data_IF_639230779091
#
_entry.id   IF_639230779091
#
_cell.length_a   1.000
_cell.length_b   1.000
_cell.length_c   1.000
_cell.angle_alpha   90.00
_cell.angle_beta   90.00
_cell.angle_gamma   90.00
#
_symmetry.space_group_name_H-M   'P 1'
#
loop_
_entity.id
_entity.type
_entity.pdbx_description
1 polymer ?
#
# COMPACT_ATOMS: atom_id res chain seq x y z
N UNK A 1 8.24 -72.07 1.47
CA UNK A 1 8.99 -71.92 2.38
C UNK A 1 9.79 -70.50 1.36
N UNK A 2 8.90 -69.20 1.69
CA UNK A 2 9.44 -68.27 0.36
C UNK A 2 9.10 -67.08 1.36
N UNK A 3 9.67 -66.40 1.65
CA UNK A 3 9.41 -65.30 2.58
C UNK A 3 8.85 -63.91 1.40
N UNK A 4 7.49 -63.36 1.69
CA UNK A 4 7.13 -62.28 0.64
C UNK A 4 7.99 -61.00 1.52
N UNK A 5 8.62 -60.60 1.11
CA UNK A 5 9.42 -59.11 1.32
C UNK A 5 8.43 -58.19 1.22
N UNK A 6 7.46 -57.70 2.16
CA UNK A 6 6.33 -56.65 2.21
C UNK A 6 7.60 -55.16 1.67
N UNK A 7 7.31 -54.55 0.78
CA UNK A 7 7.60 -53.33 0.58
C UNK A 7 6.49 -52.14 1.13
N UNK A 8 6.91 -51.38 2.02
CA UNK A 8 6.19 -50.61 3.25
C UNK A 8 6.22 -49.50 2.24
N UNK A 9 5.02 -49.34 1.90
CA UNK A 9 4.53 -48.00 1.38
C UNK A 9 4.87 -46.92 1.89
N UNK A 10 6.12 -46.00 2.18
CA UNK A 10 6.78 -44.63 2.85
C UNK A 10 5.40 -44.03 1.94
N UNK A 11 4.53 -43.45 3.05
CA UNK A 11 3.46 -42.05 2.77
C UNK A 11 4.40 -41.20 3.22
N UNK A 12 4.64 -40.10 2.07
CA UNK A 12 4.95 -39.23 2.24
C UNK A 12 4.38 -37.99 3.06
N UNK A 13 4.60 -37.96 4.55
CA UNK A 13 3.67 -37.18 5.09
C UNK A 13 4.09 -35.62 4.56
N UNK A 14 3.50 -35.45 3.80
CA UNK A 14 3.38 -33.43 3.18
C UNK A 14 3.56 -32.92 4.30
N UNK A 15 4.55 -32.13 4.61
CA UNK A 15 4.65 -31.35 5.10
C UNK A 15 3.70 -29.80 5.27
N UNK A 16 2.64 -29.78 5.52
CA UNK A 16 1.51 -28.80 5.46
C UNK A 16 2.22 -27.32 6.03
N UNK A 17 3.28 -26.84 5.35
CA UNK A 17 3.46 -25.52 5.73
C UNK A 17 2.66 -24.41 5.71
N UNK A 18 1.71 -24.93 7.33
CA UNK A 18 0.82 -23.02 7.53
C UNK A 18 1.46 -22.04 7.34
N UNK A 19 0.67 -21.02 6.24
CA UNK A 19 1.14 -19.58 6.29
C UNK A 19 0.56 -19.40 7.77
N UNK A 20 1.16 -18.43 8.40
CA UNK A 20 0.58 -17.74 9.40
C UNK A 20 -0.31 -16.62 9.23
N UNK A 21 -1.29 -16.42 10.08
CA UNK A 21 -2.64 -15.76 9.66
C UNK A 21 -1.89 -14.15 9.30
N UNK A 22 -0.89 -14.03 10.04
CA UNK A 22 -0.07 -12.34 9.37
C UNK A 22 0.19 -11.98 7.74
N UNK A 23 0.32 -12.82 6.98
CA UNK A 23 0.36 -12.83 5.86
C UNK A 23 -1.28 -12.80 4.86
N UNK A 24 -1.64 -13.06 5.17
CA UNK A 24 -3.28 -12.57 4.29
C UNK A 24 -3.05 -11.75 3.79
N UNK A 25 -3.06 -10.42 4.49
CA UNK A 25 -3.33 -9.42 3.72
C UNK A 25 -2.48 -9.16 2.22
N UNK A 26 -1.79 -9.75 2.14
CA UNK A 26 -0.52 -10.22 0.94
C UNK A 26 -0.68 -10.91 0.01
N UNK A 27 -1.52 -12.08 0.41
CA UNK A 27 -1.55 -13.09 -0.56
C UNK A 27 -3.30 -12.75 -0.69
N UNK A 28 -3.98 -11.68 -0.25
CA UNK A 28 -5.33 -11.11 -0.68
C UNK A 28 -5.05 -10.38 -2.35
N UNK A 29 -3.96 -9.18 -1.94
CA UNK A 29 -2.69 -8.65 -3.07
C UNK A 29 -2.43 -9.17 -4.31
N UNK A 30 -2.02 -10.55 -4.03
CA UNK A 30 -1.82 -11.30 -5.27
C UNK A 30 -2.18 -12.21 -5.91
N UNK A 31 -4.12 -12.14 -5.42
CA UNK A 31 -4.93 -12.87 -5.75
C UNK A 31 -5.82 -12.57 -6.97
N UNK A 32 -5.47 -12.50 -8.28
CA UNK A 32 -6.68 -12.58 -9.44
C UNK A 32 -8.48 -12.15 -8.73
N UNK A 33 -9.02 -13.16 -7.64
CA UNK A 33 -9.83 -13.20 -7.59
C UNK A 33 -10.30 -11.59 -6.47
N UNK A 34 -9.31 -10.89 -5.76
CA UNK A 34 -9.24 -10.25 -5.30
C UNK A 34 -9.99 -8.73 -5.90
N UNK A 35 -9.13 -9.12 -6.71
CA UNK A 35 -9.04 -7.77 -7.57
C UNK A 35 -10.21 -7.93 -8.82
N UNK A 36 -11.05 -8.73 -9.40
CA UNK A 36 -11.77 -9.21 -10.31
C UNK A 36 -13.22 -9.32 -9.76
N UNK A 37 -14.23 -8.62 -10.66
CA UNK A 37 -15.31 -8.94 -10.09
C UNK A 37 -16.38 -10.68 -10.33
N UNK A 38 -16.25 -11.22 -8.39
CA UNK A 38 -16.44 -12.63 -8.62
C UNK A 38 -17.92 -12.99 -9.01
N UNK A 39 -18.61 -14.40 -9.60
CA UNK A 39 -19.84 -14.30 -9.99
C UNK A 39 -20.16 -15.07 -8.24
N UNK A 40 -21.30 -14.27 -7.57
CA UNK A 40 -21.79 -14.69 -6.85
C UNK A 40 -23.21 -14.76 -6.14
N UNK A 41 -23.49 -15.74 -5.78
CA UNK A 41 -25.08 -15.35 -5.27
C UNK A 41 -25.01 -14.78 -4.35
N UNK A 42 -26.36 -14.35 -3.78
CA UNK A 42 -26.56 -12.95 -2.24
C UNK A 42 -26.42 -14.19 -1.39
N UNK A 43 -26.73 -15.31 -1.16
CA UNK A 43 -26.27 -16.05 -0.10
C UNK A 43 -25.04 -16.49 -0.16
N UNK A 44 -23.97 -16.51 -0.73
CA UNK A 44 -22.72 -16.85 -0.87
C UNK A 44 -21.86 -15.74 -0.35
N UNK A 45 -22.07 -14.22 -0.44
CA UNK A 45 -21.88 -13.26 -0.18
C UNK A 45 -22.07 -12.72 0.98
N UNK A 46 -23.17 -13.11 1.52
CA UNK A 46 -23.70 -13.44 3.30
C UNK A 46 -22.80 -13.79 4.04
N UNK A 47 -22.22 -15.07 3.56
CA UNK A 47 -21.29 -16.36 4.00
C UNK A 47 -20.04 -16.43 3.71
N UNK A 48 -19.61 -15.59 3.32
CA UNK A 48 -18.34 -15.00 3.30
C UNK A 48 -17.34 -14.80 4.85
N UNK A 49 -16.76 -15.36 5.04
CA UNK A 49 -15.57 -15.27 5.99
C UNK A 49 -14.58 -14.22 6.36
N UNK A 50 -15.10 -13.16 7.22
CA UNK A 50 -14.40 -11.87 7.41
C UNK A 50 -12.91 -12.44 8.08
N UNK A 51 -11.70 -11.91 7.69
CA UNK A 51 -10.45 -12.14 8.50
C UNK A 51 -9.63 -11.22 8.14
N UNK A 52 -9.01 -10.42 9.21
CA UNK A 52 -8.49 -9.15 9.26
C UNK A 52 -8.67 -8.03 8.20
N UNK A 53 -10.48 -7.97 8.09
CA UNK A 53 -10.67 -7.26 7.52
C UNK A 53 -11.08 -7.26 5.88
N UNK A 54 -10.80 -8.64 5.11
CA UNK A 54 -10.87 -8.90 4.07
C UNK A 54 -12.00 -9.95 3.88
N UNK A 55 -12.92 -10.40 3.02
CA UNK A 55 -13.79 -11.20 3.08
C UNK A 55 -13.36 -12.50 2.26
N UNK A 56 -13.57 -13.84 2.54
CA UNK A 56 -13.07 -15.01 2.04
C UNK A 56 -13.75 -15.95 1.98
N UNK A 57 -13.92 -16.53 0.72
CA UNK A 57 -14.79 -17.25 0.36
C UNK A 57 -14.48 -18.60 1.01
N UNK A 58 -15.24 -19.63 1.36
CA UNK A 58 -14.59 -20.43 1.77
C UNK A 58 -14.72 -21.54 0.93
N UNK A 59 -13.19 -22.43 0.91
CA UNK A 59 -12.96 -24.03 0.26
C UNK A 59 -13.79 -24.89 0.16
N UNK A 60 -14.02 -25.86 0.08
CA UNK A 60 -15.11 -27.12 0.53
C UNK A 60 -13.95 -27.76 1.30
N UNK A 61 -14.72 -28.62 2.27
CA UNK A 61 -13.67 -28.83 3.59
C UNK A 61 -13.12 -30.05 3.28
N UNK A 62 -12.40 -30.27 1.79
CA UNK A 62 -11.78 -31.49 1.54
C UNK A 62 -10.20 -30.62 1.19
N UNK A 63 -10.19 -29.24 1.29
CA UNK A 63 -8.95 -28.54 0.52
C UNK A 63 -9.03 -27.81 1.48
N UNK A 64 -7.90 -27.57 2.53
CA UNK A 64 -6.86 -26.72 3.05
C UNK A 64 -7.67 -25.46 3.58
N UNK A 65 -7.46 -24.89 4.83
CA UNK A 65 -7.50 -23.39 5.90
C UNK A 65 -7.62 -22.23 4.89
N UNK A 66 -7.02 -22.23 3.78
CA UNK A 66 -6.69 -20.69 3.18
C UNK A 66 -8.17 -20.85 1.94
N UNK A 67 -9.15 -20.26 2.67
CA UNK A 67 -9.90 -19.71 0.90
C UNK A 67 -9.15 -18.60 0.22
N UNK A 68 -10.56 -18.40 -0.91
CA UNK A 68 -10.32 -17.35 -1.37
C UNK A 68 -10.65 -16.11 -1.10
N UNK A 69 -9.47 -14.80 -1.51
CA UNK A 69 -9.85 -13.29 -0.72
C UNK A 69 -10.81 -13.09 -1.90
N UNK A 70 -12.21 -12.14 -1.61
CA UNK A 70 -12.88 -11.95 -2.38
C UNK A 70 -12.94 -10.40 -2.30
N UNK A 71 -12.99 -9.00 -3.33
CA UNK A 71 -13.26 -7.53 -2.39
C UNK A 71 -13.94 -7.39 -3.44
N UNK A 72 -14.85 -7.97 -4.55
CA UNK A 72 -16.09 -7.00 -5.48
C UNK A 72 -17.01 -8.40 -5.96
N UNK A 73 -17.79 -8.75 -6.15
CA UNK A 73 -18.83 -9.30 -6.71
C UNK A 73 -19.43 -8.59 -7.88
N UNK A 74 -19.93 -9.91 -8.74
CA UNK A 74 -21.07 -9.72 -9.85
C UNK A 74 -22.32 -10.75 -9.47
N UNK A 75 -23.49 -9.42 -8.96
CA UNK A 75 -24.73 -10.26 -8.64
C UNK A 75 -25.72 -10.13 -10.29
N UNK A 76 -26.59 -11.23 -9.96
CA UNK A 76 -28.01 -11.06 -11.30
C UNK A 76 -28.90 -11.31 -10.08
N UNK A 77 -29.89 -10.14 -10.53
CA UNK A 77 -31.43 -10.46 -9.79
C UNK A 77 -32.27 -9.81 -9.55
N UNK A 78 -33.56 -9.74 -9.24
CA UNK A 78 -34.18 -8.04 -9.05
C UNK A 78 -33.98 -7.52 -8.24
N UNK A 79 -35.06 -5.97 -8.47
CA UNK A 79 -35.00 -4.84 -7.41
C UNK A 79 -36.02 -5.08 -6.74
N UNK A 80 -36.14 -5.24 -5.49
CA UNK A 80 -36.98 -5.35 -4.82
C UNK A 80 -37.42 -4.48 -4.30
N UNK A 81 -36.48 -3.24 -3.72
CA UNK A 81 -36.60 -2.05 -2.81
C UNK A 81 -35.60 -1.41 -3.60
N UNK A 82 -36.18 -0.03 -3.92
CA UNK A 82 -35.47 1.17 -3.89
C UNK A 82 -35.87 2.72 -3.30
N UNK A 83 -34.62 3.01 -2.94
CA UNK A 83 -34.70 4.39 -2.16
C UNK A 83 -34.19 5.12 -2.80
N UNK A 84 -34.17 6.83 -2.72
CA UNK A 84 -32.53 8.03 -2.73
C UNK A 84 -32.52 8.32 -1.18
N UNK A 85 -30.86 8.04 -0.86
CA UNK A 85 -30.56 8.35 0.07
C UNK A 85 -30.06 10.10 -0.06
N UNK A 86 -29.88 10.43 1.39
CA UNK A 86 -29.98 12.07 1.39
C UNK A 86 -28.66 12.48 0.80
N UNK A 87 -27.50 11.59 0.12
CA UNK A 87 -26.23 11.93 -0.05
C UNK A 87 -26.32 11.91 -1.67
N UNK A 88 -27.41 11.92 -2.54
CA UNK A 88 -28.25 11.38 -3.77
C UNK A 88 -27.74 10.15 -4.26
N UNK A 89 -27.23 9.18 -3.26
CA UNK A 89 -27.25 7.51 -3.75
C UNK A 89 -28.69 6.80 -4.07
N UNK A 90 -28.82 6.21 -4.57
CA UNK A 90 -29.64 5.36 -4.76
C UNK A 90 -29.46 3.87 -3.87
N UNK A 91 -30.75 3.49 -3.30
CA UNK A 91 -30.11 2.24 -2.12
C UNK A 91 -31.02 1.27 -2.58
N UNK A 92 -30.61 0.15 -3.44
CA UNK A 92 -31.04 -0.88 -3.85
C UNK A 92 -31.37 -1.69 -3.02
N UNK A 93 -32.70 -2.80 -2.55
CA UNK A 93 -32.41 -4.37 -1.98
C UNK A 93 -32.58 -5.13 -3.43
N UNK A 94 -31.65 -6.28 -3.81
CA UNK A 94 -31.74 -7.02 -4.77
C UNK A 94 -31.57 -8.78 -4.19
N UNK A 95 -32.85 -9.13 -5.13
CA UNK A 95 -32.97 -10.37 -4.72
C UNK A 95 -32.77 -11.77 -5.89
N UNK A 96 -31.94 -12.53 -5.59
CA UNK A 96 -31.81 -13.46 -6.86
C UNK A 96 -32.20 -14.71 -6.13
N UNK A 97 -33.06 -15.04 -5.53
CA UNK A 97 -33.76 -16.22 -5.26
C UNK A 97 -32.87 -17.00 -4.09
N UNK A 98 -31.85 -16.64 -3.64
CA UNK A 98 -30.82 -17.18 -2.30
C UNK A 98 -31.24 -16.41 -1.11
N UNK A 99 -31.24 -15.06 -1.33
CA UNK A 99 -31.00 -13.98 -0.40
C UNK A 99 -31.65 -12.42 -0.83
N UNK A 100 -31.90 -11.60 0.24
CA UNK A 100 -31.59 -10.08 0.12
C UNK A 100 -30.37 -9.33 0.42
N UNK A 101 -29.85 -8.60 -0.33
CA UNK A 101 -28.70 -7.50 -0.20
C UNK A 101 -29.29 -6.26 -0.55
N UNK A 102 -28.30 -5.52 0.57
CA UNK A 102 -28.47 -3.79 0.24
C UNK A 102 -27.32 -3.76 -0.81
N UNK A 103 -27.38 -2.88 -1.87
CA UNK A 103 -27.02 -2.43 -3.44
C UNK A 103 -26.78 -1.09 -2.69
N UNK A 104 -25.85 -0.20 -2.87
CA UNK A 104 -25.75 1.57 -3.16
C UNK A 104 -25.17 1.18 -4.61
N UNK A 105 -25.32 2.30 -5.13
CA UNK A 105 -25.36 2.98 -6.35
C UNK A 105 -25.38 4.52 -6.47
N UNK A 106 -24.40 4.89 -7.08
CA UNK A 106 -24.14 6.52 -7.48
C UNK A 106 -24.32 7.10 -8.06
N UNK A 107 -25.50 7.60 -8.52
CA UNK A 107 -26.44 8.21 -9.69
C UNK A 107 -25.35 9.67 -9.95
N UNK A 108 -24.59 9.39 -10.89
CA UNK A 108 -24.15 10.78 -11.47
C UNK A 108 -25.52 11.73 -11.53
N UNK A 109 -25.30 12.52 -10.56
CA UNK A 109 -26.54 13.19 -10.82
C UNK A 109 -26.17 14.69 -12.32
N UNK A 110 -27.21 14.16 -12.96
CA UNK A 110 -27.17 14.50 -14.39
C UNK A 110 -28.01 16.03 -14.48
N UNK A 111 -28.39 16.36 -13.43
CA UNK A 111 -28.97 17.36 -12.71
C UNK A 111 -27.91 18.61 -12.63
N UNK A 112 -26.78 18.56 -12.51
CA UNK A 112 -25.75 19.89 -12.33
C UNK A 112 -25.50 20.36 -13.46
N UNK A 113 -25.94 21.27 -14.34
CA UNK A 113 -25.69 22.06 -15.41
C UNK A 113 -24.06 22.63 -14.99
N UNK A 114 -23.62 22.50 -13.79
CA UNK A 114 -22.11 22.93 -13.46
C UNK A 114 -21.47 22.24 -14.46
N UNK A 115 -21.39 22.61 -15.42
CA UNK A 115 -20.27 22.01 -16.30
C UNK A 115 -18.84 21.23 -15.58
N UNK A 116 -18.92 20.27 -15.05
CA UNK A 116 -17.50 19.59 -15.06
C UNK A 116 -16.54 19.37 -15.48
N UNK A 117 -15.56 20.43 -15.28
CA UNK A 117 -14.49 21.01 -16.21
C UNK A 117 -13.74 19.11 -16.63
N UNK A 118 -14.35 18.08 -15.79
CA UNK A 118 -13.10 16.90 -16.02
C UNK A 118 -13.88 15.57 -17.36
N UNK A 119 -15.26 16.04 -17.57
CA UNK A 119 -15.89 14.96 -18.32
C UNK A 119 -14.93 15.36 -19.58
N UNK A 120 -14.00 14.18 -19.96
CA UNK A 120 -13.78 14.04 -21.09
C UNK A 120 -14.48 13.57 -21.86
N UNK A 121 -14.70 14.44 -23.23
CA UNK A 121 -15.74 13.95 -24.27
C UNK A 121 -15.89 12.48 -24.65
N UNK A 122 -16.88 11.83 -24.39
CA UNK A 122 -17.25 10.49 -25.19
C UNK A 122 -16.81 10.52 -26.64
N UNK A 123 -15.65 9.32 -26.29
CA UNK A 123 -15.61 9.10 -28.45
C UNK A 123 -16.71 8.61 -28.74
N UNK A 124 -18.06 8.46 -28.38
CA UNK A 124 -19.10 7.75 -29.17
C UNK A 124 -19.42 8.70 -29.88
N UNK A 125 -19.17 7.94 -31.31
CA UNK A 125 -19.71 8.79 -32.41
C UNK A 125 -22.06 8.48 -32.42
N UNK A 126 -22.30 10.02 -31.86
CA UNK A 126 -23.80 10.08 -32.47
C UNK A 126 -24.86 9.04 -32.80
N UNK A 127 -24.35 7.74 -31.53
CA UNK A 127 -25.68 6.50 -32.11
C UNK A 127 -26.49 6.71 -30.45
N UNK A 128 -26.83 7.86 -30.27
CA UNK A 128 -27.49 8.13 -28.99
C UNK A 128 -28.64 7.59 -28.97
N UNK A 129 -28.57 5.96 -28.78
CA UNK A 129 -29.88 5.72 -28.23
C UNK A 129 -29.96 6.21 -26.69
N UNK A 130 -30.77 7.26 -26.66
CA UNK A 130 -31.02 7.65 -25.18
C UNK A 130 -31.94 6.70 -24.15
N UNK A 131 -30.84 5.35 -23.88
CA UNK A 131 -31.43 4.65 -23.09
C UNK A 131 -31.19 5.42 -21.47
N UNK A 132 -32.44 6.00 -21.22
CA UNK A 132 -32.87 6.95 -20.17
C UNK A 132 -32.39 5.96 -19.21
N UNK A 133 -30.86 6.71 -18.20
CA UNK A 133 -30.46 6.27 -17.37
C UNK A 133 -30.87 6.59 -16.08
N UNK A 134 -32.36 5.88 -16.22
CA UNK A 134 -33.31 6.60 -14.98
C UNK A 134 -32.76 5.52 -13.42
N UNK A 135 -33.54 5.87 -12.62
CA UNK A 135 -33.34 5.01 -11.20
C UNK A 135 -34.23 3.72 -11.73
N UNK A 136 -33.54 2.86 -11.11
CA UNK A 136 -34.40 1.34 -11.67
C UNK A 136 -35.63 0.87 -10.62
N UNK A 137 -36.38 0.54 -11.19
CA UNK A 137 -37.70 0.12 -10.72
C UNK A 137 -37.71 -0.86 -9.82
N UNK A 138 -38.47 -1.25 -9.00
CA UNK A 138 -39.05 -2.37 -8.43
C UNK A 138 -39.25 -3.24 -9.67
N UNK A 139 -39.22 -4.35 -9.45
CA UNK A 139 -39.35 -5.61 -10.45
C UNK A 139 -38.47 -5.89 -11.65
N UNK A 140 -37.39 -4.65 -12.09
CA UNK A 140 -36.64 -4.87 -12.99
C UNK A 140 -35.67 -5.82 -12.65
N UNK A 141 -34.85 -6.73 -13.72
CA UNK A 141 -33.92 -7.48 -13.71
C UNK A 141 -32.65 -6.18 -13.87
N UNK A 142 -31.69 -6.96 -13.06
CA UNK A 142 -30.98 -6.19 -12.39
C UNK A 142 -29.25 -7.17 -12.63
N UNK A 143 -28.03 -6.49 -13.26
CA UNK A 143 -26.81 -6.85 -13.14
C UNK A 143 -26.03 -5.70 -12.14
N UNK A 144 -25.42 -6.75 -10.66
CA UNK A 144 -24.90 -5.94 -9.68
C UNK A 144 -23.05 -5.89 -10.32
N UNK A 145 -22.39 -4.81 -10.38
CA UNK A 145 -20.94 -5.26 -10.69
C UNK A 145 -20.26 -4.28 -9.12
N UNK A 146 -20.11 -4.42 -8.22
CA UNK A 146 -19.52 -3.82 -6.92
C UNK A 146 -18.56 -4.22 -5.74
N UNK A 147 -18.40 -3.53 -5.11
CA UNK A 147 -17.64 -3.54 -3.83
C UNK A 147 -17.74 -4.15 -2.73
N UNK A 148 -17.25 -5.38 -2.07
CA UNK A 148 -17.98 -6.04 -1.32
C UNK A 148 -17.75 -5.21 0.28
N UNK A 149 -18.63 -4.48 0.49
CA UNK A 149 -18.11 -3.08 2.62
C UNK A 149 -19.28 -4.21 3.34
N UNK A 150 -18.00 -4.20 4.27
CA UNK A 150 -18.62 -4.64 5.75
C UNK A 150 -19.22 -3.53 6.62
N UNK A 151 -20.54 -2.94 6.63
CA UNK A 151 -20.76 -1.96 7.69
C UNK A 151 -20.72 -2.35 8.78
N UNK A 152 -21.42 -3.54 9.40
CA UNK A 152 -20.79 -3.42 10.53
C UNK A 152 -20.84 -5.41 10.56
N UNK A 153 -20.36 -5.24 11.93
CA UNK A 153 -19.67 -6.54 12.45
C UNK A 153 -19.71 -6.80 14.04
N UNK A 154 -20.24 -7.52 14.41
CA UNK A 154 -21.02 -8.04 16.10
C UNK A 154 -20.26 -9.61 16.14
N UNK A 155 -19.63 -9.54 17.19
CA UNK A 155 -18.93 -11.22 17.91
C UNK A 155 -20.16 -11.34 19.02
N UNK A 156 -20.97 -12.31 18.30
CA UNK A 156 -21.88 -13.09 19.19
C UNK A 156 -21.21 -13.91 20.74
N UNK A 157 -21.30 -12.70 21.91
CA UNK A 157 -20.83 -13.84 22.88
C UNK A 157 -21.64 -14.47 22.86
N UNK A 158 -21.45 -15.86 22.86
CA UNK A 158 -22.37 -16.96 23.34
C UNK A 158 -22.45 -17.41 24.87
N UNK A 159 -22.80 -16.89 25.57
CA UNK A 159 -23.29 -16.70 27.11
C UNK A 159 -23.38 -18.05 27.50
N UNK A 160 -22.09 -18.69 27.82
CA UNK A 160 -21.85 -20.28 27.89
C UNK A 160 -22.52 -20.95 29.10
N UNK A 161 -23.15 -21.54 29.07
CA UNK A 161 -24.05 -21.94 29.75
C UNK A 161 -23.32 -23.50 29.96
N UNK A 162 -23.09 -23.66 31.29
CA UNK A 162 -21.66 -24.25 31.38
C UNK A 162 -21.96 -25.78 31.11
N UNK A 163 -21.78 -26.19 29.72
CA UNK A 163 -21.87 -27.50 29.57
C UNK A 163 -20.49 -28.08 28.93
N UNK A 164 -19.59 -28.65 29.63
CA UNK A 164 -18.07 -29.04 29.08
C UNK A 164 -17.86 -30.18 28.07
N UNK A 165 -17.93 -29.24 26.56
CA UNK A 165 -17.33 -29.75 25.99
C UNK A 165 -16.03 -28.88 25.04
N UNK A 166 -15.48 -29.68 25.34
CA UNK A 166 -13.81 -29.51 24.82
C UNK A 166 -12.75 -29.11 23.52
N UNK A 167 -13.94 -29.21 22.39
CA UNK A 167 -13.32 -28.59 21.07
C UNK A 167 -14.16 -27.11 20.98
N UNK A 168 -13.03 -26.58 20.55
CA UNK A 168 -12.46 -24.85 20.58
C UNK A 168 -13.90 -24.31 19.44
N UNK A 169 -14.63 -23.82 20.30
CA UNK A 169 -15.94 -23.02 19.31
C UNK A 169 -15.48 -21.66 19.17
N UNK A 170 -14.76 -21.45 18.03
CA UNK A 170 -14.68 -19.91 17.83
C UNK A 170 -15.58 -18.74 17.49
N UNK A 171 -15.53 -18.04 18.16
CA UNK A 171 -16.46 -16.88 18.35
C UNK A 171 -17.18 -16.66 16.71
N UNK A 172 -18.28 -17.21 16.77
CA UNK A 172 -18.71 -16.60 15.66
C UNK A 172 -19.30 -15.23 14.93
N UNK A 173 -18.46 -14.29 14.28
CA UNK A 173 -19.26 -13.06 14.01
C UNK A 173 -19.96 -12.56 12.69
N UNK A 174 -20.80 -12.46 13.50
CA UNK A 174 -21.91 -12.02 12.26
C UNK A 174 -21.85 -10.69 11.95
N UNK A 175 -21.49 -10.80 10.50
CA UNK A 175 -21.46 -9.72 9.22
C UNK A 175 -22.40 -9.00 8.78
N UNK A 176 -22.59 -7.68 8.55
CA UNK A 176 -23.67 -7.25 7.77
C UNK A 176 -23.15 -6.82 6.58
N UNK A 177 -23.62 -6.77 5.36
CA UNK A 177 -23.02 -6.47 4.32
C UNK A 177 -23.53 -6.05 3.37
N UNK A 178 -23.29 -4.64 2.37
CA UNK A 178 -23.75 -4.02 1.48
C UNK A 178 -22.97 -3.78 0.54
N UNK A 179 -23.39 -3.87 -1.39
CA UNK A 179 -22.75 -3.94 -1.95
C UNK A 179 -22.37 -2.47 -2.81
N UNK A 180 -21.57 -1.68 -2.61
CA UNK A 180 -21.27 -0.56 -3.11
C UNK A 180 -20.88 -0.61 -4.72
N UNK A 181 -21.82 -0.96 -5.46
CA UNK A 181 -22.35 -0.79 -6.59
C UNK A 181 -21.39 0.18 -7.34
N UNK A 182 -20.06 0.35 -8.45
CA UNK A 182 -19.86 0.59 -9.59
C UNK A 182 -20.53 0.88 -10.55
N UNK A 183 -20.94 -0.26 -10.95
CA UNK A 183 -22.34 -0.17 -12.60
C UNK A 183 -23.14 -1.06 -12.14
N UNK A 184 -24.17 -0.69 -12.20
CA UNK A 184 -26.23 -1.49 -12.27
C UNK A 184 -26.26 -1.54 -13.85
N UNK A 185 -26.44 -2.53 -14.09
CA UNK A 185 -27.06 -2.73 -15.98
C UNK A 185 -28.44 -3.00 -15.95
N UNK A 186 -29.50 -2.77 -16.50
CA UNK A 186 -30.31 -3.16 -16.84
C UNK A 186 -30.65 -4.17 -17.67
N UNK A 187 -31.17 -5.47 -17.21
CA UNK A 187 -31.16 -6.89 -18.01
C UNK A 187 -32.47 -6.60 -18.98
N UNK A 188 -32.23 -7.15 -20.09
CA UNK A 188 -33.57 -7.02 -20.89
C UNK A 188 -34.31 -8.60 -21.17
N UNK A 189 -33.37 -9.90 -20.60
CA UNK A 189 -33.78 -11.06 -20.96
C UNK A 189 -32.60 -11.63 -19.77
N UNK A 190 -33.88 -11.40 -18.37
CA UNK A 190 -33.32 -12.13 -17.20
C UNK A 190 -33.15 -13.76 -16.73
N UNK A 191 -34.03 -14.79 -17.87
CA UNK A 191 -33.83 -15.77 -17.92
C UNK A 191 -33.08 -16.25 -18.77
N UNK A 192 -32.35 -15.93 -19.37
CA UNK A 192 -31.06 -15.98 -20.35
C UNK A 192 -29.57 -15.67 -19.50
N UNK A 193 -29.74 -14.30 -18.66
CA UNK A 193 -29.00 -14.25 -18.07
C UNK A 193 -28.19 -14.80 -16.77
N UNK A 194 -29.63 -14.77 -16.03
CA UNK A 194 -29.88 -15.56 -14.45
C UNK A 194 -29.37 -17.43 -15.14
N UNK A 195 -29.73 -18.46 -16.00
CA UNK A 195 -29.43 -19.14 -16.27
C UNK A 195 -27.99 -19.13 -16.49
N UNK A 196 -27.43 -18.32 -17.66
CA UNK A 196 -25.92 -18.34 -17.61
C UNK A 196 -25.34 -17.71 -16.22
N UNK A 197 -25.66 -17.26 -15.85
CA UNK A 197 -25.01 -16.96 -14.46
C UNK A 197 -24.95 -18.04 -13.49
N UNK A 198 -26.26 -18.90 -12.91
CA UNK A 198 -26.10 -19.97 -12.82
C UNK A 198 -25.13 -20.93 -12.98
N UNK A 199 -25.12 -21.22 -14.05
CA UNK A 199 -24.11 -22.15 -15.26
C UNK A 199 -22.85 -21.36 -14.92
N UNK A 200 -22.37 -20.55 -15.06
CA UNK A 200 -20.95 -19.90 -14.25
C UNK A 200 -20.63 -20.17 -13.07
N UNK A 201 -21.87 -20.13 -12.01
CA UNK A 201 -21.50 -19.94 -10.56
C UNK A 201 -20.80 -21.67 -10.71
N UNK A 202 -21.56 -22.59 -11.17
CA UNK A 202 -21.57 -23.90 -11.29
C UNK A 202 -19.46 -24.44 -11.49
N UNK A 203 -19.06 -23.48 -12.60
CA UNK A 203 -18.10 -23.37 -12.99
C UNK A 203 -16.91 -22.51 -12.71
N UNK A 204 -17.40 -22.46 -11.37
CA UNK A 204 -15.92 -21.53 -10.84
C UNK A 204 -15.20 -22.76 -9.93
N UNK A 205 -13.83 -22.73 -10.19
CA UNK A 205 -13.18 -23.92 -9.40
C UNK A 205 -12.81 -22.40 -8.56
N UNK A 206 -12.25 -22.64 -7.19
CA UNK A 206 -12.01 -21.98 -6.42
C UNK A 206 -10.55 -21.50 -6.63
N UNK A 207 -9.91 -20.71 -7.05
CA UNK A 207 -8.03 -20.15 -7.69
C UNK A 207 -7.72 -21.21 -6.36
N UNK A 208 -7.04 -22.13 -6.69
CA UNK A 208 -5.58 -22.36 -5.69
C UNK A 208 -4.66 -21.17 -5.87
N UNK A 209 -4.32 -20.54 -4.44
CA UNK A 209 -3.78 -19.77 -3.99
C UNK A 209 -2.43 -20.40 -4.50
N UNK A 210 -1.93 -21.65 -4.02
CA UNK A 210 -0.79 -22.22 -4.52
C UNK A 210 -0.37 -21.78 -6.11
N UNK A 211 -1.29 -22.24 -6.76
CA UNK A 211 -1.38 -21.61 -8.50
C UNK A 211 -0.75 -20.26 -8.43
N UNK A 212 -1.76 -19.29 -7.76
CA UNK A 212 -0.90 -18.15 -7.68
C UNK A 212 0.82 -17.45 -7.12
N UNK A 213 0.56 -18.17 -5.98
CA UNK A 213 2.30 -18.66 -5.61
C UNK A 213 3.23 -18.93 -6.55
N UNK A 214 2.40 -20.14 -7.19
CA UNK A 214 3.65 -20.13 -8.24
C UNK A 214 3.87 -19.75 -9.55
N UNK A 215 2.40 -18.97 -10.08
CA UNK A 215 2.76 -18.20 -10.94
C UNK A 215 3.30 -16.96 -10.98
N UNK A 216 3.80 -16.42 -9.53
CA UNK A 216 4.76 -15.01 -9.57
C UNK A 216 5.96 -15.18 -8.98
N UNK A 217 6.82 -16.82 -9.37
CA UNK A 217 8.29 -17.54 -9.57
C UNK A 217 8.40 -17.28 -8.61
N UNK A 218 9.62 -18.40 -8.42
CA UNK A 218 10.35 -18.87 -7.52
C UNK A 218 10.81 -17.97 -6.29
N UNK A 219 10.83 -16.55 -6.48
CA UNK A 219 11.79 -15.31 -5.87
C UNK A 219 10.59 -14.69 -5.03
N UNK A 220 9.51 -14.22 -5.72
CA UNK A 220 8.43 -13.47 -5.14
C UNK A 220 8.18 -14.45 -4.05
N UNK A 221 7.40 -16.07 -4.34
CA UNK A 221 7.21 -17.23 -3.68
C UNK A 221 8.16 -17.41 -2.09
N UNK A 222 9.32 -17.38 -2.64
CA UNK A 222 10.34 -17.37 -1.57
C UNK A 222 10.58 -16.09 -0.22
N UNK A 223 10.13 -15.05 -1.17
CA UNK A 223 10.38 -13.90 -0.06
C UNK A 223 8.74 -13.59 0.62
N UNK A 224 7.65 -14.12 -0.03
CA UNK A 224 6.62 -14.61 0.92
C UNK A 224 6.66 -15.06 2.04
N UNK A 225 7.81 -16.57 1.52
CA UNK A 225 7.77 -17.93 2.79
C UNK A 225 8.24 -17.36 3.52
N UNK A 226 9.95 -16.40 3.58
CA UNK A 226 10.59 -16.07 4.37
C UNK A 226 10.50 -14.97 4.84
N UNK A 227 9.60 -14.39 4.57
CA UNK A 227 8.68 -13.14 5.41
C UNK A 227 9.50 -11.93 4.98
N UNK A 228 10.61 -11.73 3.30
CA UNK A 228 11.26 -10.82 3.34
C UNK A 228 10.24 -9.63 3.16
N UNK A 229 9.64 -8.92 4.16
CA UNK A 229 9.16 -7.34 4.13
C UNK A 229 8.78 -6.92 2.68
N UNK A 230 7.36 -7.70 2.11
CA UNK A 230 6.40 -7.89 1.09
C UNK A 230 5.69 -6.22 1.53
N UNK A 231 5.82 -5.09 0.70
CA UNK A 231 4.83 -3.83 1.20
C UNK A 231 3.72 -4.63 0.97
N UNK A 232 2.82 -4.26 2.20
CA UNK A 232 1.42 -4.02 2.75
C UNK A 232 1.26 -2.73 1.61
N UNK A 233 0.07 -3.06 0.55
CA UNK A 233 0.06 -1.76 -0.28
C UNK A 233 -0.38 -0.43 0.34
N UNK A 234 -0.55 -0.84 1.58
CA UNK A 234 -1.13 0.85 2.42
C UNK A 234 -0.19 0.89 3.07
N UNK A 235 0.84 0.07 3.62
CA UNK A 235 2.49 0.55 4.63
C UNK A 235 3.06 2.38 3.88
N UNK A 236 2.55 3.18 4.26
CA UNK A 236 3.15 3.93 3.72
C UNK A 236 4.28 4.49 4.73
N UNK A 237 5.01 3.37 5.88
CA UNK A 237 6.04 3.93 6.30
C UNK A 237 7.22 2.83 6.54
N UNK A 238 7.07 1.85 4.98
CA UNK A 238 8.21 1.07 4.80
C UNK A 238 9.52 2.01 4.42
N UNK A 239 10.36 0.64 5.09
CA UNK A 239 12.17 1.96 4.21
C UNK A 239 12.31 1.41 2.85
N UNK A 240 11.79 0.63 2.31
CA UNK A 240 11.69 0.79 0.61
C UNK A 240 10.99 2.51 -0.28
N UNK A 241 10.12 2.60 0.80
CA UNK A 241 9.87 4.15 0.14
C UNK A 241 10.50 5.04 0.42
N UNK A 242 11.80 4.60 1.18
CA UNK A 242 12.87 5.88 1.73
C UNK A 242 13.90 5.62 0.62
N UNK A 243 14.30 4.16 0.46
CA UNK A 243 15.63 3.72 -0.21
C UNK A 243 15.50 3.07 -1.68
N UNK A 244 13.86 2.83 -1.69
CA UNK A 244 13.55 2.15 -3.20
C UNK A 244 13.35 0.61 -2.75
N UNK A 245 12.49 -0.18 -4.05
CA UNK A 245 12.08 -1.61 -3.33
C UNK A 245 12.96 -2.46 -3.53
N UNK A 246 14.03 -2.33 -4.66
CA UNK A 246 15.05 -2.89 -4.73
C UNK A 246 16.68 -2.26 -4.32
N UNK A 247 16.60 -1.41 -3.62
CA UNK A 247 18.16 -0.69 -2.85
C UNK A 247 18.73 -1.79 -2.79
N UNK A 248 19.88 -2.04 -2.68
CA UNK A 248 20.95 -2.94 -2.36
C UNK A 248 22.23 -2.11 -2.15
N UNK A 249 22.07 -0.70 -2.41
CA UNK A 249 23.14 -0.01 -1.90
C UNK A 249 23.77 -0.09 -0.59
N UNK A 250 25.11 -0.20 -0.32
CA UNK A 250 25.52 0.12 0.83
C UNK A 250 26.77 1.15 1.27
N UNK A 251 25.86 2.04 1.48
CA UNK A 251 26.35 3.17 1.69
C UNK A 251 26.35 3.84 3.00
N UNK A 252 27.41 4.15 3.18
CA UNK A 252 27.79 4.70 4.62
C UNK A 252 27.18 5.58 5.11
N UNK A 253 26.22 6.41 4.64
CA UNK A 253 25.77 7.56 5.34
C UNK A 253 23.98 7.06 5.12
N UNK A 254 23.32 6.06 4.62
CA UNK A 254 22.02 5.62 4.41
C UNK A 254 21.27 5.96 5.35
N UNK A 255 21.74 5.04 6.47
CA UNK A 255 20.91 5.12 7.60
C UNK A 255 20.87 7.14 8.71
N UNK A 256 21.95 7.20 8.44
CA UNK A 256 21.72 8.81 9.02
C UNK A 256 21.49 9.91 8.17
N UNK A 257 21.23 9.95 6.51
CA UNK A 257 20.46 10.52 5.68
C UNK A 257 19.17 10.54 5.42
N UNK A 258 18.79 8.77 5.28
CA UNK A 258 17.61 8.49 5.16
C UNK A 258 17.47 8.59 3.53
N UNK A 259 18.75 7.97 3.00
CA UNK A 259 18.75 8.52 1.47
C UNK A 259 19.84 7.44 0.83
N UNK A 260 18.93 6.88 -0.28
CA UNK A 260 20.00 5.82 -0.99
C UNK A 260 19.86 6.86 -2.71
N UNK A 261 20.75 5.97 -3.63
CA UNK A 261 20.95 6.79 -5.02
C UNK A 261 19.44 6.09 -6.18
N UNK A 262 19.30 4.88 -5.52
CA UNK A 262 18.19 4.23 -6.47
C UNK A 262 16.77 5.07 -6.46
N UNK A 263 16.67 6.10 -5.06
CA UNK A 263 15.79 7.53 -5.24
C UNK A 263 16.16 8.57 -5.58
N UNK A 264 17.60 8.90 -5.88
CA UNK A 264 18.46 10.10 -6.39
C UNK A 264 18.05 10.29 -7.44
N UNK A 265 18.35 11.25 -8.35
CA UNK A 265 17.64 11.89 -9.23
C UNK A 265 19.74 11.93 -9.56
N UNK A 266 19.93 11.08 -10.94
CA UNK A 266 21.64 10.99 -11.21
C UNK A 266 21.78 12.41 -11.96
N UNK A 267 22.83 12.96 -11.60
CA UNK A 267 23.51 14.47 -12.43
C UNK A 267 24.17 14.04 -13.71
N UNK A 268 24.17 14.98 -14.44
CA UNK A 268 24.92 14.85 -15.77
C UNK A 268 26.43 14.80 -15.62
N UNK A 269 26.94 15.84 -14.59
CA UNK A 269 27.87 15.55 -14.27
C UNK A 269 29.03 14.89 -13.56
N UNK A 270 28.33 14.07 -12.42
CA UNK A 270 28.62 13.19 -11.68
C UNK A 270 27.46 11.81 -11.91
N UNK A 271 27.77 10.93 -13.36
CA UNK A 271 26.40 10.04 -13.39
C UNK A 271 26.48 8.66 -12.44
N UNK A 272 28.20 8.86 -11.72
CA UNK A 272 28.24 7.34 -10.73
C UNK A 272 28.15 8.28 -9.00
N UNK A 273 27.77 8.99 -9.11
CA UNK A 273 27.35 9.71 -7.71
C UNK A 273 29.27 9.60 -6.62
N UNK A 274 29.68 9.86 -7.21
CA UNK A 274 31.10 9.85 -6.67
C UNK A 274 31.98 11.20 -6.12
N UNK A 275 31.99 12.36 -6.56
CA UNK A 275 31.61 13.19 -5.80
C UNK A 275 30.73 13.64 -4.90
N UNK A 276 29.56 13.79 -5.11
CA UNK A 276 28.14 13.47 -4.02
C UNK A 276 28.64 12.73 -3.17
N UNK A 277 29.39 11.31 -3.14
CA UNK A 277 29.20 10.71 -2.09
C UNK A 277 30.22 11.09 -1.23
N UNK A 278 31.44 11.70 -1.60
CA UNK A 278 32.48 12.34 -0.86
C UNK A 278 32.44 13.35 -0.25
N UNK A 279 31.08 14.50 -1.04
CA UNK A 279 30.70 15.48 -0.46
C UNK A 279 29.91 15.23 1.17
N UNK A 280 28.84 14.05 0.59
CA UNK A 280 28.20 13.88 2.04
C UNK A 280 28.79 12.85 3.51
N UNK A 281 29.59 12.16 2.98
CA UNK A 281 31.16 11.81 3.89
C UNK A 281 31.57 13.11 4.53
N UNK A 282 32.10 14.12 4.12
CA UNK A 282 32.39 15.29 4.12
C UNK A 282 32.01 15.67 5.01
N UNK A 283 30.72 16.30 4.95
CA UNK A 283 29.48 16.61 5.78
C UNK A 283 29.07 15.97 6.97
N UNK A 284 28.98 14.31 7.01
CA UNK A 284 28.87 13.82 8.05
C UNK A 284 29.84 13.67 9.24
N UNK A 285 31.04 14.32 8.39
CA UNK A 285 32.70 14.21 9.52
C UNK A 285 32.26 15.66 9.91
N UNK A 286 32.03 16.74 9.52
CA UNK A 286 31.38 18.24 10.02
C UNK A 286 30.63 18.18 11.18
N UNK A 287 29.54 17.11 10.90
CA UNK A 287 28.35 17.18 11.73
C UNK A 287 28.57 16.10 13.06
N UNK A 288 29.79 15.11 12.44
CA UNK A 288 30.35 14.30 13.96
C UNK A 288 31.15 15.27 14.95
N UNK A 289 31.24 16.12 14.61
CA UNK A 289 32.62 17.48 15.50
C UNK A 289 31.25 18.18 15.92
N UNK A 290 30.14 18.57 15.51
CA UNK A 290 29.06 19.59 16.07
C UNK A 290 28.06 18.92 17.11
N UNK A 291 27.44 19.09 17.83
CA UNK A 291 26.44 18.56 19.33
C UNK A 291 24.77 19.13 18.55
N UNK A 292 24.98 20.15 18.16
CA UNK A 292 24.04 20.70 17.11
C UNK A 292 23.41 20.09 15.92
N UNK A 293 22.40 20.73 15.04
CA UNK A 293 22.27 21.00 13.77
C UNK A 293 23.61 21.65 13.08
N UNK A 294 24.21 21.07 12.20
CA UNK A 294 25.06 21.61 11.38
C UNK A 294 24.47 22.38 10.46
N UNK A 295 25.05 23.60 10.52
CA UNK A 295 25.30 24.71 9.89
C UNK A 295 26.23 25.14 8.93
N UNK A 296 26.39 25.67 7.51
CA UNK A 296 28.10 25.85 7.21
C UNK A 296 27.52 26.87 6.06
N UNK A 297 28.76 27.73 5.51
CA UNK A 297 28.75 28.21 4.61
C UNK A 297 29.36 27.17 3.48
N UNK A 298 28.78 27.62 2.18
CA UNK A 298 29.44 27.39 0.91
C UNK A 298 30.77 27.24 0.52
N UNK A 299 31.09 28.56 0.87
CA UNK A 299 32.23 28.64 0.69
C UNK A 299 33.46 27.77 1.07
N UNK A 300 32.92 27.38 2.38
CA UNK A 300 33.78 26.47 3.68
C UNK A 300 34.00 25.05 2.97
N UNK A 301 33.01 24.76 2.44
CA UNK A 301 32.68 23.31 1.49
C UNK A 301 33.62 23.22 -0.35
N UNK A 302 33.22 24.62 -0.80
CA UNK A 302 34.23 24.76 -1.74
C UNK A 302 35.77 24.76 -1.94
N UNK A 303 36.36 25.53 -0.95
CA UNK A 303 37.69 25.49 -0.26
C UNK A 303 37.95 24.45 0.26
N UNK A 304 37.67 22.86 0.34
CA UNK A 304 38.13 21.83 0.29
C UNK A 304 38.79 21.04 -0.36
N UNK A 305 40.39 20.73 -0.48
CA UNK A 305 40.96 20.48 -1.21
C UNK A 305 40.80 18.83 -2.01
N UNK A 306 40.79 18.06 -1.05
CA UNK A 306 40.08 16.93 -0.97
C UNK A 306 38.86 16.65 -2.42
N UNK A 307 37.82 17.79 -1.90
CA UNK A 307 36.84 17.74 -2.61
C UNK A 307 36.78 18.36 -4.44
N UNK A 308 37.83 19.25 -4.19
CA UNK A 308 38.24 20.07 -5.76
C UNK A 308 39.29 18.99 -6.10
N UNK A 309 39.95 17.97 -5.86
CA UNK A 309 40.65 17.21 -6.14
C UNK A 309 39.56 16.14 -6.83
N UNK A 310 38.97 15.32 -6.40
CA UNK A 310 37.66 14.81 -6.83
C UNK A 310 37.14 15.01 -7.95
N UNK A 311 36.19 16.91 -7.64
CA UNK A 311 35.84 17.45 -9.09
C UNK A 311 36.52 17.55 -10.09
N UNK A 312 37.82 17.85 -9.70
CA UNK A 312 38.95 18.07 -11.20
C UNK A 312 38.48 16.19 -11.87
N UNK A 313 38.93 15.33 -11.20
CA UNK A 313 38.92 13.83 -11.60
C UNK A 313 37.92 13.57 -12.30
N UNK A 314 36.54 13.76 -11.65
CA UNK A 314 35.11 13.22 -12.03
C UNK A 314 35.28 14.06 -13.31
N UNK A 315 35.66 15.80 -13.76
CA UNK A 315 35.18 16.85 -15.02
C UNK A 315 36.09 16.07 -15.91
N UNK A 316 37.38 15.61 -15.39
CA UNK A 316 38.51 14.81 -16.33
C UNK A 316 37.68 13.51 -17.17
N UNK A 317 36.85 12.58 -16.55
CA UNK A 317 36.27 11.44 -16.92
C UNK A 317 35.60 11.57 -17.95
N UNK A 318 34.41 12.60 -17.96
CA UNK A 318 33.42 13.49 -18.98
C UNK A 318 34.25 13.46 -20.30
N UNK A 319 34.35 12.69 -20.67
CA UNK A 319 35.47 12.82 -22.41
C UNK A 319 34.48 13.69 -23.62
N UNK A 320 33.62 14.92 -23.07
CA UNK A 320 32.78 15.81 -23.77
C UNK A 320 33.03 17.24 -23.60
N UNK A 321 33.69 17.41 -24.73
CA UNK A 321 33.87 18.70 -25.24
C UNK A 321 34.60 19.56 -24.43
N UNK A 322 35.67 20.32 -24.82
CA UNK A 322 36.53 21.40 -25.06
C UNK A 322 35.86 22.54 -24.41
N UNK A 323 35.12 22.74 -23.74
CA UNK A 323 34.70 24.10 -22.87
C UNK A 323 35.10 24.33 -21.57
N UNK A 324 35.81 24.82 -20.85
CA UNK A 324 36.36 25.14 -19.43
C UNK A 324 35.09 25.05 -18.44
N UNK A 325 34.85 23.80 -18.64
CA UNK A 325 33.58 23.56 -17.32
C UNK A 325 33.90 23.77 -16.04
N UNK A 326 34.01 25.06 -15.46
CA UNK A 326 34.08 25.36 -13.74
C UNK A 326 34.08 24.41 -13.19
N UNK A 327 35.00 23.78 -11.87
CA UNK A 327 34.41 23.23 -10.96
C UNK A 327 33.55 23.94 -10.16
N UNK A 328 33.51 25.04 -10.03
CA UNK A 328 32.10 25.47 -9.77
C UNK A 328 30.69 25.10 -10.31
N UNK A 329 30.78 24.30 -11.11
CA UNK A 329 29.39 24.10 -11.78
C UNK A 329 29.15 22.59 -11.18
N UNK A 330 30.07 21.92 -10.92
CA UNK A 330 30.03 20.29 -10.10
C UNK A 330 29.19 20.62 -9.03
N UNK A 331 29.78 21.43 -8.18
CA UNK A 331 29.54 22.13 -6.70
C UNK A 331 27.86 22.31 -6.66
N UNK A 332 27.85 23.34 -7.73
CA UNK A 332 26.49 24.04 -7.98
C UNK A 332 25.55 22.96 -8.18
N UNK A 333 25.72 22.31 -9.19
CA UNK A 333 24.68 21.24 -9.44
C UNK A 333 24.49 20.15 -8.44
N UNK A 334 25.48 19.80 -7.57
CA UNK A 334 25.17 19.01 -6.51
C UNK A 334 24.78 19.06 -5.41
N UNK A 335 24.74 20.04 -5.07
CA UNK A 335 24.30 21.27 -4.07
C UNK A 335 22.76 21.51 -4.24
N UNK A 336 22.38 21.70 -5.74
CA UNK A 336 21.05 22.15 -6.14
C UNK A 336 20.34 20.49 -6.07
N UNK A 337 21.01 19.74 -6.63
CA UNK A 337 20.54 18.14 -6.32
C UNK A 337 19.97 17.82 -4.73
N UNK A 338 21.35 17.61 -4.10
CA UNK A 338 21.15 17.56 -2.28
C UNK A 338 20.06 18.27 -1.93
N UNK A 339 19.66 19.69 -2.40
CA UNK A 339 18.41 20.79 -1.87
C UNK A 339 17.20 20.23 -2.34
N UNK A 340 17.24 19.58 -3.80
CA UNK A 340 16.01 18.78 -4.00
C UNK A 340 15.72 17.96 -3.29
N UNK A 341 16.17 16.92 -2.99
CA UNK A 341 16.53 15.69 -2.16
C UNK A 341 16.19 15.73 -0.85
N UNK A 342 15.96 16.63 -0.15
CA UNK A 342 15.79 17.31 1.13
C UNK A 342 16.94 17.18 2.08
N UNK A 343 18.29 16.71 1.44
CA UNK A 343 19.43 16.66 2.09
C UNK A 343 20.06 18.10 3.01
N UNK A 344 20.16 19.49 2.26
CA UNK A 344 20.38 20.46 2.19
C UNK A 344 19.16 21.67 2.24
N UNK A 345 19.39 22.24 3.25
CA UNK A 345 18.19 23.45 3.13
C UNK A 345 19.60 24.57 3.22
N UNK A 346 19.10 25.98 2.06
CA UNK A 346 19.60 26.71 2.18
C UNK A 346 18.78 28.40 3.18
N UNK A 347 19.77 28.39 4.45
CA UNK A 347 18.55 29.08 5.01
C UNK A 347 18.74 30.52 5.02
N UNK A 348 20.50 31.09 4.12
CA UNK A 348 20.10 32.24 3.72
C UNK A 348 21.01 32.77 2.23
N UNK A 349 20.30 33.40 1.69
CA UNK A 349 20.80 33.30 0.32
C UNK A 349 21.88 34.34 0.04
N UNK A 350 21.80 35.10 1.12
CA UNK A 350 23.19 36.21 0.95
C UNK A 350 24.40 36.10 1.29
N UNK A 351 24.72 34.63 2.32
CA UNK A 351 25.82 34.63 3.26
C UNK A 351 25.53 32.92 2.30
N UNK A 352 25.38 32.25 1.48
CA UNK A 352 25.08 31.07 1.34
C UNK A 352 25.34 30.33 1.82
N UNK A 353 24.62 30.39 3.13
CA UNK A 353 24.51 29.16 4.73
C UNK A 353 23.54 28.38 3.91
N UNK A 354 23.90 26.91 4.76
CA UNK A 354 23.41 26.04 4.34
C UNK A 354 23.15 25.37 5.60
N UNK A 355 21.87 24.80 5.97
CA UNK A 355 21.60 23.65 7.03
C UNK A 355 21.60 22.12 6.23
N UNK A 356 22.29 21.17 7.06
CA UNK A 356 22.48 19.75 6.85
C UNK A 356 21.17 18.84 7.42
N UNK A 357 20.64 18.66 7.03
CA UNK A 357 19.33 17.85 7.47
C UNK A 357 20.11 16.54 7.23
N UNK A 358 20.32 15.86 8.52
CA UNK A 358 20.38 14.45 9.13
C UNK A 358 19.21 14.01 10.04
N UNK A 359 19.25 12.91 9.69
CA UNK A 359 17.97 12.20 10.83
C UNK A 359 17.95 12.23 12.25
N UNK A 360 19.27 12.19 13.10
CA UNK A 360 19.32 12.00 14.16
C UNK A 360 19.24 13.25 14.80
N UNK A 361 20.15 14.74 14.28
CA UNK A 361 20.11 16.22 14.56
C UNK A 361 19.07 16.85 14.16
N UNK A 362 17.74 16.34 13.32
CA UNK A 362 17.15 17.31 12.30
C UNK A 362 15.34 16.55 12.05
N UNK A 363 15.76 15.27 11.52
CA UNK A 363 14.33 14.70 11.52
C UNK A 363 13.96 14.61 12.71
N UNK A 364 14.59 13.35 13.53
CA UNK A 364 14.19 12.96 14.43
C UNK A 364 13.88 13.35 15.70
N UNK A 365 14.64 14.69 16.07
CA UNK A 365 14.12 15.72 17.12
C UNK A 365 12.18 15.98 17.03
N UNK A 366 12.30 16.85 15.69
CA UNK A 366 11.29 16.83 15.67
C UNK A 366 10.10 16.03 15.06
N UNK A 367 9.70 14.91 14.59
CA UNK A 367 9.25 14.25 14.88
C UNK A 367 8.80 13.39 15.78
N UNK A 368 9.87 13.24 16.94
CA UNK A 368 9.44 13.34 18.72
C UNK A 368 8.59 14.14 19.34
N UNK A 369 8.97 15.11 18.74
CA UNK A 369 8.09 16.33 19.02
C UNK A 369 6.83 16.50 19.00
N UNK A 370 6.44 16.29 17.54
CA UNK A 370 5.31 15.88 16.91
C UNK A 370 4.66 14.49 18.02
N UNK A 371 4.91 13.75 18.33
CA UNK A 371 4.70 12.44 18.65
C UNK A 371 4.26 12.28 20.05
N UNK A 372 5.33 13.31 21.02
CA UNK A 372 4.59 14.05 22.31
C UNK A 372 3.98 14.87 22.65
N UNK A 373 3.51 15.70 21.40
CA UNK A 373 2.11 16.45 21.23
C UNK A 373 1.14 15.35 21.01
N UNK A 374 0.82 14.54 20.39
CA UNK A 374 -0.45 13.41 20.19
C UNK A 374 -0.57 12.19 21.23
N UNK A 375 0.32 12.39 21.85
CA UNK A 375 0.13 11.71 23.48
C UNK A 375 -1.18 12.46 24.51
N UNK A 376 -0.80 13.92 24.16
CA UNK A 376 -1.50 14.71 25.15
C UNK A 376 -2.66 15.07 25.31
N UNK A 377 -3.27 14.44 23.58
CA UNK A 377 -4.34 14.79 22.98
C UNK A 377 -5.21 13.89 22.96
N UNK A 378 -6.56 13.76 24.29
CA UNK A 378 -7.30 12.85 24.17
C UNK A 378 -8.11 11.84 23.31
N UNK A 379 -7.51 11.86 22.55
CA UNK A 379 -7.75 10.60 21.09
C UNK A 379 -6.49 10.23 20.43
N UNK A 380 -5.96 9.56 20.57
CA UNK A 380 -4.96 9.00 19.73
C UNK A 380 -5.26 8.75 18.21
N UNK A 381 -5.88 9.26 16.98
CA UNK A 381 -5.75 9.56 15.68
C UNK A 381 -4.64 9.05 15.76
N UNK A 382 -5.02 7.54 15.04
CA UNK A 382 -4.27 6.70 14.57
C UNK A 382 -3.69 7.40 13.34
N UNK A 383 -3.23 8.39 12.79
CA UNK A 383 -3.21 9.16 11.41
C UNK A 383 -1.96 8.65 11.18
N UNK A 384 -2.05 8.10 9.99
CA UNK A 384 -0.34 7.76 8.88
C UNK A 384 -0.08 8.66 7.82
N UNK A 385 0.17 10.32 8.97
CA UNK A 385 0.28 11.53 8.40
C UNK A 385 0.94 12.36 9.68
N UNK A 386 2.12 12.89 8.89
CA UNK A 386 3.03 13.93 9.73
C UNK A 386 1.91 15.33 9.02
N UNK A 387 1.56 16.30 10.35
CA UNK A 387 1.01 17.60 9.32
C UNK A 387 2.15 18.46 9.58
N UNK A 388 1.90 19.04 9.28
CA UNK A 388 2.92 21.02 8.50
C UNK A 388 2.51 21.62 8.78
N UNK A 389 1.63 22.32 9.48
CA UNK A 389 0.93 23.19 9.62
C UNK A 389 1.99 24.37 10.29
N UNK A 390 3.25 23.52 10.92
CA UNK A 390 3.65 24.44 12.03
C UNK A 390 5.38 23.87 11.65
N UNK A 391 5.48 23.02 10.64
CA UNK A 391 6.99 22.71 10.18
C UNK A 391 7.70 23.72 9.80
N UNK A 392 8.66 23.71 10.40
CA UNK A 392 10.03 24.94 10.19
C UNK A 392 9.93 24.13 8.38
N UNK A 393 10.32 25.73 7.93
CA UNK A 393 10.85 25.28 6.15
C UNK A 393 11.14 24.37 5.57
N UNK A 394 12.78 24.44 6.68
CA UNK A 394 13.47 23.09 5.99
C UNK A 394 13.13 21.63 6.33
N UNK A 395 11.90 21.27 6.79
CA UNK A 395 10.95 20.20 6.63
C UNK A 395 9.96 20.03 5.55
N UNK A 396 9.36 21.20 5.49
CA UNK A 396 8.69 21.13 4.34
C UNK A 396 9.04 20.68 2.84
N UNK A 397 10.64 20.83 2.75
CA UNK A 397 10.90 20.22 1.49
C UNK A 397 11.78 18.46 1.52
N UNK A 398 11.43 17.59 2.77
CA UNK A 398 11.84 16.52 2.90
C UNK A 398 10.29 15.76 2.85
N UNK A 399 10.57 14.93 1.83
CA UNK A 399 10.01 13.97 1.90
C UNK A 399 9.01 13.14 3.13
N UNK A 400 8.03 13.45 2.84
CA UNK A 400 6.73 12.96 4.18
C UNK A 400 7.17 11.24 4.11
N UNK A 401 7.42 10.50 3.55
CA UNK A 401 7.69 9.11 3.57
C UNK A 401 8.91 8.77 4.80
N UNK A 402 10.16 10.07 4.54
CA UNK A 402 11.26 9.87 5.44
C UNK A 402 10.89 10.12 6.52
N UNK A 403 10.01 11.40 6.81
CA UNK A 403 8.94 11.60 8.50
C UNK A 403 8.32 10.41 8.64
N UNK A 404 7.66 9.94 8.04
CA UNK A 404 6.86 8.11 8.31
C UNK A 404 7.47 7.30 8.92
N UNK A 405 8.13 7.06 8.25
CA UNK A 405 9.63 5.93 8.27
C UNK A 405 10.23 6.35 10.06
N UNK A 406 10.67 7.45 10.08
CA UNK A 406 11.15 7.80 11.51
C UNK A 406 10.06 7.57 12.49
N UNK A 407 9.00 7.92 12.50
CA UNK A 407 8.23 7.98 13.15
C UNK A 407 7.24 6.70 13.50
N UNK A 408 7.85 5.81 12.36
CA UNK A 408 7.24 4.20 12.89
C UNK A 408 8.75 3.73 13.58
N UNK A 409 9.80 4.07 13.31
CA UNK A 409 11.17 4.08 14.01
C UNK A 409 10.97 4.12 15.66
N UNK A 410 10.53 5.36 15.93
CA UNK A 410 9.87 6.03 16.99
C UNK A 410 9.11 5.12 18.39
N UNK A 411 7.68 4.86 17.53
CA UNK A 411 7.21 3.72 17.89
C UNK A 411 7.05 2.35 17.95
N UNK A 412 8.07 1.62 17.43
CA UNK A 412 8.85 0.39 17.43
C UNK A 412 9.86 0.46 18.25
N UNK A 413 10.56 1.46 18.73
CA UNK A 413 12.18 1.55 19.77
C UNK A 413 11.39 1.80 20.49
N UNK A 414 10.20 2.47 20.72
CA UNK A 414 9.56 2.69 22.33
C UNK A 414 8.96 1.66 23.14
N UNK A 415 8.85 0.50 22.64
CA UNK A 415 8.61 -0.82 22.91
C UNK A 415 9.51 -2.11 23.04
N UNK A 416 11.03 -1.78 23.03
CA UNK A 416 11.87 -2.41 23.13
C UNK A 416 13.24 -1.45 23.83
N UNK A 417 14.03 -1.66 25.13
CA UNK A 417 15.15 -0.94 25.61
C UNK A 417 16.29 -1.21 24.60
N UNK A 418 16.76 -0.25 24.24
CA UNK A 418 17.53 -0.32 23.89
C UNK A 418 18.66 -0.78 24.53
N UNK A 419 19.51 -2.44 24.15
CA UNK A 419 21.03 -2.41 24.54
C UNK A 419 21.64 -1.11 24.13
N UNK A 420 22.18 -0.33 24.83
CA UNK A 420 23.65 0.42 24.46
C UNK A 420 24.62 -0.73 23.88
N UNK A 421 25.26 -0.56 22.75
CA UNK A 421 26.20 -1.49 22.11
C UNK A 421 27.40 -0.74 22.89
N UNK A 422 28.25 -0.85 24.06
CA UNK A 422 29.00 -0.27 25.03
C UNK A 422 30.44 -0.52 24.38
N UNK A 423 30.66 0.74 23.66
CA UNK A 423 31.83 0.86 22.97
C UNK A 423 33.36 0.65 23.72
#
# INVERSE_FOLDING_TARGET
MFEKDGVGDATASGIHTFLPDSNLNFVAGISPMYWSYVRMTVIDVLNLKLKDGINWMSSPPAKEDFGTPVSKCLLVGYVVYATQRRDGSMAYVVDDGTGFIDCVHWCSNSNDNTEDIYHLPSLSDDLDDHRDHGPFHVGEPVRVYGKIECVASTTKKTTKTSTKSHNGNGDEVLVVREIQSNLMERVEDILLVESHHWMQLCSIDPVDIRSCLEAVGPQIRSQIENRINLPAADDTSCSWRVFGMSCRCDLPYMEDLLYCHCQSKAEAMDPSYRFRDALLIALLSMQSKTASMLKFKYKDIRNNDSLELLALKELSQQKRTENNVSIDKIFLKTFRALRHDGILYLLNSNTDEYLFITRSKVLEPFVRTLVSNEIGASKPKNSNFVSYDKAPAFISRVHNERLLYIKRLINEGASTPYKTHGS
#
